data_IF_727656151934
#
_entry.id   IF_727656151934
#
_cell.length_a   1.000
_cell.length_b   1.000
_cell.length_c   1.000
_cell.angle_alpha   90.00
_cell.angle_beta   90.00
_cell.angle_gamma   90.00
#
_symmetry.space_group_name_H-M   'P 1'
#
loop_
_entity.id
_entity.type
_entity.pdbx_description
1 polymer ?
#
# COMPACT_ATOMS: atom_id res chain seq x y z
N UNK A 1 34.58 2.73 4.16
CA UNK A 1 35.64 2.76 2.83
C UNK A 1 36.88 3.19 3.69
N UNK A 2 38.02 2.66 4.44
CA UNK A 2 38.48 2.63 5.16
C UNK A 2 40.04 3.53 4.20
N UNK A 3 39.96 4.65 4.50
CA UNK A 3 41.57 5.16 3.06
C UNK A 3 42.73 4.84 4.56
N UNK A 4 43.41 4.01 4.13
CA UNK A 4 44.76 3.59 4.34
C UNK A 4 45.51 4.87 3.96
N UNK A 5 45.96 5.73 4.24
CA UNK A 5 47.45 6.72 3.90
C UNK A 5 48.75 5.81 4.21
N UNK A 6 49.24 4.99 3.37
CA UNK A 6 50.38 5.29 3.40
C UNK A 6 51.43 5.95 3.30
N UNK A 7 51.95 6.50 4.42
CA UNK A 7 53.30 7.86 4.51
C UNK A 7 54.51 6.82 4.41
N UNK A 8 55.23 6.75 3.35
CA UNK A 8 56.74 6.56 3.26
C UNK A 8 57.48 7.53 3.67
N UNK A 9 58.33 7.49 4.82
CA UNK A 9 59.36 7.76 5.11
C UNK A 9 60.27 8.86 4.70
N UNK A 10 60.32 9.54 5.52
CA UNK A 10 60.84 11.50 5.31
C UNK A 10 60.20 12.10 6.75
N UNK A 11 61.50 12.60 7.84
CA UNK A 11 61.48 13.42 8.81
C UNK A 11 61.68 15.07 8.21
N UNK A 12 60.33 15.37 8.27
CA UNK A 12 60.16 16.79 8.59
C UNK A 12 59.03 17.02 8.85
N UNK A 13 58.77 17.45 10.29
CA UNK A 13 56.79 18.02 10.50
C UNK A 13 56.72 19.30 10.32
N UNK A 14 56.21 19.67 9.08
CA UNK A 14 55.97 21.19 8.72
C UNK A 14 54.95 21.78 9.83
N UNK A 15 55.57 23.06 10.68
CA UNK A 15 54.34 23.48 11.60
C UNK A 15 52.53 23.16 10.86
N UNK A 16 52.34 23.61 10.16
CA UNK A 16 51.42 23.86 9.01
C UNK A 16 50.49 22.54 8.83
N UNK A 17 51.27 21.31 8.85
CA UNK A 17 50.59 20.02 8.81
C UNK A 17 50.00 19.36 10.29
N UNK A 18 50.58 19.82 11.29
CA UNK A 18 50.06 19.73 12.57
C UNK A 18 48.25 20.61 13.11
N UNK A 19 48.51 22.14 12.73
CA UNK A 19 47.70 22.97 12.61
C UNK A 19 45.90 22.42 11.75
N UNK A 20 46.69 21.80 10.26
CA UNK A 20 45.41 21.67 9.46
C UNK A 20 44.83 20.13 9.78
N UNK A 21 45.77 19.43 10.64
CA UNK A 21 45.02 18.19 11.15
C UNK A 21 44.36 18.27 12.26
N UNK A 22 44.49 19.28 13.30
CA UNK A 22 43.63 19.88 14.51
C UNK A 22 42.56 20.49 13.98
N UNK A 23 42.89 21.74 12.80
CA UNK A 23 41.38 22.02 12.00
C UNK A 23 40.48 20.97 11.40
N UNK A 24 40.90 20.25 10.84
CA UNK A 24 40.44 18.78 10.15
C UNK A 24 39.65 18.35 11.45
N UNK A 25 40.23 18.07 12.21
CA UNK A 25 39.75 17.34 13.59
C UNK A 25 38.48 18.02 14.31
N UNK A 26 39.07 19.27 14.17
CA UNK A 26 37.58 20.48 14.71
C UNK A 26 36.32 20.29 13.70
N UNK A 27 36.58 20.25 12.30
CA UNK A 27 35.76 20.43 11.30
C UNK A 27 34.65 19.29 11.41
N UNK A 28 35.29 17.77 11.72
CA UNK A 28 35.13 16.09 11.60
C UNK A 28 34.20 16.62 12.74
N UNK A 29 34.58 16.80 13.93
CA UNK A 29 33.95 16.63 15.21
C UNK A 29 32.64 17.68 15.21
N UNK A 30 32.73 18.72 14.15
CA UNK A 30 31.61 19.51 13.99
C UNK A 30 30.72 18.85 13.13
N UNK A 31 31.39 18.10 12.23
CA UNK A 31 29.88 17.26 11.26
C UNK A 31 29.76 15.91 12.32
N UNK A 32 30.12 15.16 12.99
CA UNK A 32 29.48 14.04 13.62
C UNK A 32 28.56 14.79 14.61
N UNK A 33 29.23 16.11 15.09
CA UNK A 33 28.09 16.84 16.29
C UNK A 33 26.59 17.20 15.54
N UNK A 34 26.78 17.72 14.06
CA UNK A 34 25.80 17.89 13.47
C UNK A 34 25.02 17.03 12.66
N UNK A 35 25.92 16.13 12.44
CA UNK A 35 24.89 14.77 11.62
C UNK A 35 24.45 13.73 12.96
N UNK A 36 24.80 13.74 14.01
CA UNK A 36 24.15 13.06 15.37
C UNK A 36 22.82 13.73 15.88
N UNK A 37 22.86 14.98 15.76
CA UNK A 37 21.91 16.45 16.25
C UNK A 37 20.33 16.48 14.83
N UNK A 38 21.09 15.90 14.06
CA UNK A 38 20.43 15.76 12.92
C UNK A 38 19.64 14.57 12.67
N UNK A 39 20.68 13.27 12.85
CA UNK A 39 19.87 12.40 12.91
C UNK A 39 18.85 11.85 14.41
N UNK A 40 19.07 12.30 15.15
CA UNK A 40 17.77 12.44 16.20
C UNK A 40 17.13 13.22 15.99
N UNK A 41 16.51 14.43 15.68
CA UNK A 41 15.60 15.11 15.57
C UNK A 41 14.95 14.07 14.29
N UNK A 42 15.96 13.60 13.10
CA UNK A 42 14.98 12.97 11.79
C UNK A 42 14.32 11.58 12.96
N UNK A 43 14.85 10.94 13.60
CA UNK A 43 14.12 9.87 14.13
C UNK A 43 13.18 10.23 14.79
N UNK A 44 13.23 11.23 15.90
CA UNK A 44 11.91 11.30 16.65
C UNK A 44 10.85 12.31 15.51
N UNK A 45 11.17 12.96 14.72
CA UNK A 45 10.16 13.41 13.79
C UNK A 45 9.54 12.20 12.79
N UNK A 46 10.05 11.19 12.51
CA UNK A 46 9.62 10.20 12.06
C UNK A 46 8.69 9.19 12.79
N UNK A 47 9.22 8.95 13.91
CA UNK A 47 8.46 8.29 15.31
C UNK A 47 7.17 9.03 15.54
N UNK A 48 7.38 10.40 16.03
CA UNK A 48 6.12 10.71 15.77
C UNK A 48 5.10 11.23 14.92
N UNK A 49 5.22 10.89 13.66
CA UNK A 49 5.21 10.65 12.63
C UNK A 49 3.90 9.66 12.62
N UNK A 50 4.56 8.50 12.83
CA UNK A 50 3.79 7.27 12.79
C UNK A 50 3.34 6.62 14.21
N UNK A 51 3.25 7.90 14.98
CA UNK A 51 2.22 7.65 16.20
C UNK A 51 3.17 7.68 17.55
N UNK A 52 3.88 7.20 17.38
CA UNK A 52 4.62 6.87 19.04
C UNK A 52 5.10 8.20 20.15
N UNK A 53 4.79 8.21 21.01
CA UNK A 53 5.20 9.40 22.23
C UNK A 53 6.50 8.73 22.87
N UNK A 54 6.70 10.34 23.04
CA UNK A 54 8.01 10.80 23.08
C UNK A 54 8.04 9.74 24.39
N UNK A 55 7.56 9.55 24.91
CA UNK A 55 8.24 8.21 26.58
C UNK A 55 7.98 6.70 25.74
N UNK A 56 7.89 6.59 24.47
CA UNK A 56 7.72 5.26 23.50
C UNK A 56 9.23 5.08 22.89
N UNK A 57 9.94 6.13 23.20
CA UNK A 57 10.92 6.10 22.58
C UNK A 57 11.88 5.36 23.22
N UNK A 58 12.29 5.21 24.08
CA UNK A 58 12.74 4.42 25.48
C UNK A 58 12.37 3.17 25.51
N UNK A 59 11.42 2.80 25.33
CA UNK A 59 11.04 1.73 25.79
C UNK A 59 11.08 0.37 24.63
N UNK A 60 11.56 -0.15 25.58
CA UNK A 60 11.86 -2.15 24.64
C UNK A 60 10.76 -2.17 23.55
N UNK A 61 11.36 -2.41 22.05
CA UNK A 61 10.77 -2.76 20.97
C UNK A 61 9.46 -4.23 21.49
N UNK A 62 10.18 -4.99 22.65
CA UNK A 62 9.02 -6.28 23.03
C UNK A 62 8.24 -5.91 23.52
N UNK A 63 8.03 -4.83 24.06
CA UNK A 63 6.57 -4.12 24.67
C UNK A 63 5.26 -3.79 23.82
N UNK A 64 5.71 -3.77 22.65
CA UNK A 64 5.13 -3.86 21.56
C UNK A 64 4.19 -4.31 20.83
N UNK A 65 2.85 -4.29 20.17
CA UNK A 65 2.60 -5.04 19.95
C UNK A 65 2.60 -5.12 18.47
N UNK A 66 2.41 -5.92 17.61
CA UNK A 66 3.07 -7.25 16.29
C UNK A 66 2.80 -5.42 15.87
N UNK A 67 1.83 -4.58 15.18
CA UNK A 67 1.17 -3.63 14.61
C UNK A 67 2.35 -2.33 15.00
N UNK A 68 2.63 -2.52 15.92
CA UNK A 68 3.37 -1.32 16.49
C UNK A 68 4.74 -1.67 16.21
N UNK A 69 5.38 -2.91 16.30
CA UNK A 69 6.64 -3.40 15.93
C UNK A 69 6.80 -3.46 14.15
N UNK A 70 5.68 -3.73 13.48
CA UNK A 70 5.72 -2.98 11.86
C UNK A 70 5.71 -1.85 11.71
N UNK A 71 5.12 -0.83 12.69
CA UNK A 71 5.62 0.64 12.55
C UNK A 71 7.37 0.77 12.88
N UNK A 72 7.79 -0.16 13.78
CA UNK A 72 9.60 0.43 14.26
C UNK A 72 10.47 -0.21 13.10
N UNK A 73 9.76 -1.35 12.34
CA UNK A 73 10.23 -1.79 11.03
C UNK A 73 10.18 -0.69 10.01
N UNK A 74 9.05 0.11 9.65
CA UNK A 74 8.69 0.87 8.99
C UNK A 74 9.72 2.03 9.12
N UNK A 75 9.54 2.66 10.34
CA UNK A 75 10.46 3.84 10.74
C UNK A 75 12.03 3.57 10.52
N UNK A 76 12.70 2.50 10.79
CA UNK A 76 13.83 1.97 10.57
C UNK A 76 13.89 2.18 9.12
N UNK A 77 12.98 1.61 8.66
CA UNK A 77 13.12 1.54 6.69
C UNK A 77 12.99 2.80 6.22
N UNK A 78 12.57 3.82 6.50
CA UNK A 78 12.27 5.01 6.31
C UNK A 78 13.88 6.12 6.56
N UNK A 79 14.16 5.63 7.49
CA UNK A 79 15.40 6.61 7.76
C UNK A 79 16.46 5.92 7.57
N UNK A 80 16.67 4.94 6.75
CA UNK A 80 17.67 4.57 6.00
C UNK A 80 17.81 5.49 4.56
N UNK A 81 16.86 5.80 3.98
CA UNK A 81 16.56 6.76 2.56
C UNK A 81 17.07 6.21 1.67
N UNK A 82 16.31 4.46 1.09
CA UNK A 82 17.26 3.75 0.33
C UNK A 82 16.75 4.49 -1.16
N UNK A 83 17.63 4.30 -2.45
CA UNK A 83 17.51 5.23 -3.45
C UNK A 83 15.71 4.47 -4.18
N UNK A 84 15.32 3.09 -3.49
CA UNK A 84 14.72 2.25 -4.23
C UNK A 84 14.07 1.98 -2.85
N UNK A 85 12.63 2.40 -2.76
CA UNK A 85 11.84 1.69 -1.89
C UNK A 85 10.60 1.19 -1.93
N UNK A 86 10.84 -0.09 -1.46
CA UNK A 86 9.49 -1.54 -1.91
C UNK A 86 8.87 -0.98 -0.52
N UNK A 87 7.65 -1.23 -0.65
CA UNK A 87 6.54 -1.07 0.46
C UNK A 87 5.41 -2.32 -0.24
N UNK A 88 5.34 -3.10 0.95
CA UNK A 88 3.90 -4.10 0.80
C UNK A 88 3.10 -4.04 2.11
N UNK A 89 2.14 -3.43 1.23
CA UNK A 89 0.64 -2.97 2.26
C UNK A 89 1.17 -2.08 3.43
N UNK A 90 1.66 -0.98 3.28
CA UNK A 90 2.72 -0.22 3.96
C UNK A 90 0.80 0.91 4.79
N UNK A 91 0.16 0.85 4.62
CA UNK A 91 -1.11 1.32 5.35
C UNK A 91 -1.99 0.25 6.42
N UNK A 92 -1.52 -0.96 6.16
CA UNK A 92 -1.97 -1.63 7.15
C UNK A 92 -1.47 -1.18 8.53
N UNK A 93 -2.40 -1.36 9.83
CA UNK A 93 -2.37 -1.26 11.28
C UNK A 93 -1.83 0.58 11.50
N UNK A 94 -2.03 0.94 10.20
CA UNK A 94 -1.81 2.53 10.76
C UNK A 94 -3.37 3.03 11.00
N UNK A 95 -3.40 4.48 11.95
CA UNK A 95 -4.59 5.09 12.01
C UNK A 95 -4.63 6.15 10.79
N UNK A 96 -5.55 6.70 10.95
CA UNK A 96 -5.97 7.81 9.97
C UNK A 96 -4.50 9.10 9.82
N UNK A 97 -4.31 9.40 11.29
CA UNK A 97 -3.08 10.60 11.25
C UNK A 97 -1.56 9.59 10.76
N UNK A 98 -1.20 8.55 11.20
CA UNK A 98 -0.34 8.49 11.16
C UNK A 98 -0.09 8.06 9.41
N UNK A 99 -1.47 7.43 9.08
CA UNK A 99 -1.47 6.97 6.78
C UNK A 99 -1.49 8.20 6.67
N UNK A 100 -2.23 9.74 6.82
CA UNK A 100 -1.54 11.01 6.42
C UNK A 100 -0.17 11.48 6.36
N UNK A 101 0.40 11.18 7.72
CA UNK A 101 1.42 11.78 7.72
C UNK A 101 2.61 10.95 6.82
N UNK A 102 1.96 9.99 6.63
CA UNK A 102 2.99 8.54 5.69
C UNK A 102 2.54 9.05 4.26
N UNK A 103 1.52 9.56 4.02
CA UNK A 103 1.30 9.77 1.85
C UNK A 103 1.59 11.39 2.32
N UNK A 104 2.39 12.03 3.10
CA UNK A 104 3.02 13.40 3.10
C UNK A 104 4.09 13.25 3.00
N UNK A 105 5.00 12.24 3.90
CA UNK A 105 6.33 12.05 3.68
C UNK A 105 6.64 11.29 2.21
N UNK A 106 6.02 10.07 1.71
CA UNK A 106 6.23 9.49 0.63
C UNK A 106 6.23 10.73 -0.27
N UNK A 107 5.07 11.37 -0.94
CA UNK A 107 5.03 12.50 -1.38
C UNK A 107 6.49 13.24 -1.86
N UNK A 108 7.07 13.60 -0.36
CA UNK A 108 8.04 14.63 -0.15
C UNK A 108 9.29 13.30 -1.05
N UNK A 109 9.53 12.20 -1.19
CA UNK A 109 10.63 11.45 -1.08
C UNK A 109 10.50 11.45 -2.53
N UNK A 110 12.53 11.59 -2.07
CA UNK A 110 13.25 11.95 -3.31
C UNK A 110 13.94 10.55 -4.09
N UNK A 111 13.47 9.43 -3.74
CA UNK A 111 14.08 8.01 -4.39
C UNK A 111 12.35 7.85 -5.14
N UNK A 112 12.46 6.48 -5.65
CA UNK A 112 11.59 6.06 -6.17
C UNK A 112 10.68 5.13 -5.44
N UNK A 113 9.58 4.90 -5.31
CA UNK A 113 8.53 4.37 -4.58
C UNK A 113 7.84 3.30 -5.55
N UNK A 114 7.64 1.65 -5.25
CA UNK A 114 6.88 1.00 -5.35
C UNK A 114 6.45 0.25 -3.85
N UNK A 115 4.90 0.82 -4.20
CA UNK A 115 3.46 0.02 -2.93
C UNK A 115 2.54 -0.67 -3.98
N UNK A 116 2.58 -1.63 -3.12
CA UNK A 116 1.71 -2.83 -3.05
C UNK A 116 0.70 -1.98 -1.93
N UNK A 117 -0.31 -1.64 -2.76
CA UNK A 117 -1.58 -1.99 -1.65
C UNK A 117 -3.29 -1.89 -1.91
N UNK A 118 -4.04 -2.26 -1.55
CA UNK A 118 -5.38 -2.39 -1.79
C UNK A 118 -5.89 -1.04 -1.39
N UNK A 119 -5.39 0.05 -0.39
CA UNK A 119 -6.28 1.29 -0.24
C UNK A 119 -6.34 1.97 -1.72
N UNK A 120 -7.77 2.30 -1.98
CA UNK A 120 -7.44 3.20 -3.20
C UNK A 120 -7.44 4.64 -3.05
N UNK A 121 -7.53 4.81 -1.52
CA UNK A 121 -7.12 6.85 -1.43
C UNK A 121 -6.09 6.87 -1.15
N UNK A 122 -4.86 5.90 -0.62
CA UNK A 122 -3.66 5.98 -0.82
C UNK A 122 -2.83 5.95 -1.96
N UNK A 123 -3.21 4.43 -2.86
CA UNK A 123 -3.16 4.65 -4.21
C UNK A 123 -3.24 6.19 -4.94
N UNK A 124 -4.69 6.58 -4.49
CA UNK A 124 -4.42 7.65 -5.42
C UNK A 124 -3.79 9.09 -5.41
N UNK A 125 -3.73 9.49 -3.80
CA UNK A 125 -3.07 10.27 -3.62
C UNK A 125 -1.47 10.12 -4.01
N UNK A 126 -0.49 9.18 -3.68
CA UNK A 126 0.40 8.81 -3.69
C UNK A 126 0.98 8.42 -5.45
N UNK A 127 -0.09 7.50 -6.03
CA UNK A 127 0.42 7.03 -7.31
C UNK A 127 0.67 7.55 -7.99
N UNK A 128 1.95 8.03 -9.74
CA UNK A 128 1.76 8.55 -10.48
C UNK A 128 1.82 7.70 -11.49
N UNK A 129 1.90 6.31 -11.78
CA UNK A 129 1.91 5.40 -12.62
C UNK A 129 1.42 3.85 -11.76
N UNK A 130 0.51 3.19 -12.45
CA UNK A 130 -0.02 1.90 -11.87
C UNK A 130 0.09 0.96 -12.08
N UNK A 131 0.61 -0.12 -11.87
CA UNK A 131 1.21 -1.33 -12.99
C UNK A 131 0.01 -2.56 -11.97
N UNK A 132 -0.74 -3.13 -13.24
CA UNK A 132 -1.68 -4.13 -12.99
C UNK A 132 -1.04 -5.30 -13.24
N UNK A 133 -1.03 -6.53 -12.61
CA UNK A 133 -0.45 -7.82 -12.66
C UNK A 133 -1.74 -8.92 -12.85
N UNK A 134 -2.16 -9.30 -13.65
CA UNK A 134 -3.19 -10.11 -14.25
C UNK A 134 -2.95 -11.00 -15.43
N UNK A 135 -3.45 -12.62 -15.31
CA UNK A 135 -3.04 -13.27 -16.23
C UNK A 135 -1.94 -13.34 -16.55
N UNK A 136 -1.34 -13.22 -15.11
CA UNK A 136 0.19 -13.37 -15.77
C UNK A 136 1.36 -12.46 -17.05
N UNK A 137 0.66 -11.21 -17.13
CA UNK A 137 0.36 -10.22 -18.23
C UNK A 137 0.73 -8.53 -17.16
N UNK A 138 1.56 -8.00 -17.03
CA UNK A 138 2.20 -6.78 -16.70
C UNK A 138 1.54 -5.92 -17.92
N UNK A 139 0.40 -4.81 -17.22
CA UNK A 139 -0.05 -3.64 -18.14
C UNK A 139 0.46 -2.71 -17.14
N UNK A 140 0.66 -1.53 -17.66
CA UNK A 140 1.33 -0.23 -17.12
C UNK A 140 0.42 0.71 -17.49
N UNK A 141 -0.27 1.59 -16.39
CA UNK A 141 -1.40 2.96 -16.72
C UNK A 141 -0.46 4.43 -16.08
N UNK A 142 -1.25 5.03 -16.85
CA UNK A 142 -0.56 6.16 -16.44
C UNK A 142 -1.40 6.97 -15.74
N UNK A 143 -0.85 7.73 -14.36
CA UNK A 143 -1.75 8.41 -13.40
C UNK A 143 -2.15 7.91 -12.27
N UNK A 144 -2.87 8.05 -11.59
CA UNK A 144 -3.33 7.63 -10.17
C UNK A 144 -4.38 6.53 -10.46
N UNK A 145 -4.58 5.99 -9.23
CA UNK A 145 -5.49 4.94 -8.84
C UNK A 145 -6.98 4.93 -9.68
N UNK A 146 -7.23 6.28 -9.54
CA UNK A 146 -9.12 6.80 -10.12
C UNK A 146 -8.82 6.79 -11.76
N UNK A 147 -7.36 7.03 -12.46
CA UNK A 147 -7.40 7.17 -13.45
C UNK A 147 -7.21 5.90 -13.98
N UNK A 148 -6.28 4.79 -13.55
CA UNK A 148 -6.53 3.35 -13.89
C UNK A 148 -7.42 2.46 -14.23
N UNK A 149 -8.60 2.68 -13.04
CA UNK A 149 -9.54 2.38 -13.03
C UNK A 149 -10.67 2.55 -14.50
N UNK A 150 -10.72 3.94 -14.61
CA UNK A 150 -11.37 4.51 -15.80
C UNK A 150 -10.74 3.70 -17.36
N UNK A 151 -9.63 3.77 -17.24
CA UNK A 151 -8.63 3.37 -18.48
C UNK A 151 -8.35 1.55 -18.24
N UNK A 152 -9.09 1.05 -17.30
CA UNK A 152 -9.54 -0.65 -17.53
C UNK A 152 -10.46 -0.61 -17.86
N UNK A 153 -11.08 0.49 -17.27
CA UNK A 153 -12.97 0.04 -18.63
C UNK A 153 -12.61 -0.32 -19.67
N UNK A 154 -12.34 1.33 -19.98
CA UNK A 154 -11.99 1.41 -21.15
C UNK A 154 -11.19 0.37 -22.36
N UNK A 155 -10.56 0.07 -21.86
CA UNK A 155 -9.72 -1.83 -22.33
C UNK A 155 -10.70 -2.94 -22.09
N UNK A 156 -11.32 -2.80 -20.92
CA UNK A 156 -12.11 -4.09 -21.23
C UNK A 156 -13.56 -3.86 -21.95
N UNK A 157 -13.88 -2.72 -22.38
CA UNK A 157 -14.64 -2.55 -23.40
C UNK A 157 -14.28 -2.93 -25.20
N UNK A 158 -13.46 -2.25 -25.48
CA UNK A 158 -12.93 -2.67 -26.73
C UNK A 158 -12.20 -3.98 -26.61
N UNK A 159 -11.52 -4.67 -25.01
CA UNK A 159 -11.59 -6.04 -25.52
C UNK A 159 -12.75 -6.88 -25.63
N UNK A 160 -13.77 -6.40 -24.81
CA UNK A 160 -15.10 -7.73 -25.10
C UNK A 160 -15.10 -7.48 -26.50
N UNK A 161 -15.82 -6.09 -27.24
CA UNK A 161 -16.07 -5.80 -28.23
C UNK A 161 -14.91 -6.92 -29.27
N UNK A 162 -14.03 -6.47 -29.20
CA UNK A 162 -13.10 -7.41 -30.06
C UNK A 162 -13.28 -8.84 -29.59
N UNK A 163 -13.26 -9.45 -28.84
CA UNK A 163 -13.93 -10.82 -28.70
C UNK A 163 -15.01 -11.16 -29.40
N UNK A 164 -16.43 -10.31 -28.69
CA UNK A 164 -17.38 -10.68 -30.06
C UNK A 164 -17.48 -10.99 -31.03
N UNK A 165 -16.72 -9.72 -31.79
CA UNK A 165 -16.46 -9.76 -33.12
C UNK A 165 -15.28 -10.78 -33.79
N UNK A 166 -14.76 -11.07 -32.88
CA UNK A 166 -13.28 -12.59 -33.60
C UNK A 166 -14.63 -14.20 -33.45
N UNK A 167 -15.21 -13.70 -31.82
CA UNK A 167 -16.19 -14.94 -31.89
C UNK A 167 -17.45 -15.13 -33.21
N UNK A 168 -17.67 -14.33 -33.41
CA UNK A 168 -18.67 -14.07 -34.84
C UNK A 168 -18.01 -14.24 -35.77
N UNK A 169 -17.07 -13.93 -36.25
CA UNK A 169 -16.16 -14.30 -37.07
C UNK A 169 -15.76 -15.97 -37.33
N UNK A 170 -15.38 -16.68 -36.41
CA UNK A 170 -15.11 -17.95 -35.91
C UNK A 170 -16.39 -18.70 -36.57
N UNK A 171 -17.51 -18.36 -35.63
CA UNK A 171 -18.88 -18.69 -35.94
C UNK A 171 -19.56 -19.27 -37.55
N UNK A 172 -19.06 -17.94 -38.02
CA UNK A 172 -19.04 -17.90 -39.90
C UNK A 172 -18.13 -18.84 -40.20
N UNK A 173 -16.92 -18.78 -40.41
CA UNK A 173 -15.71 -19.58 -40.95
C UNK A 173 -16.34 -20.85 -40.45
N UNK A 174 -16.66 -21.37 -39.66
CA UNK A 174 -16.61 -22.90 -39.27
C UNK A 174 -18.32 -23.10 -40.00
N UNK A 175 -19.27 -22.84 -39.91
CA UNK A 175 -20.56 -22.89 -40.39
C UNK A 175 -19.88 -22.99 -42.02
N UNK A 176 -19.48 -22.07 -42.55
CA UNK A 176 -18.82 -22.30 -43.94
C UNK A 176 -17.97 -23.72 -44.08
N UNK A 177 -16.80 -23.66 -43.57
CA UNK A 177 -16.05 -24.96 -43.75
C UNK A 177 -17.23 -26.14 -43.65
N UNK A 178 -18.02 -26.76 -42.76
CA UNK A 178 -19.04 -27.31 -42.40
C UNK A 178 -20.28 -27.60 -43.90
N UNK A 179 -20.47 -26.36 -44.24
CA UNK A 179 -21.49 -26.06 -45.24
C UNK A 179 -20.88 -26.87 -46.74
N UNK A 180 -19.39 -26.75 -46.86
CA UNK A 180 -19.10 -26.65 -48.18
C UNK A 180 -17.55 -27.57 -48.07
N UNK A 181 -17.45 -28.31 -46.92
CA UNK A 181 -16.44 -29.19 -46.91
C UNK A 181 -16.25 -30.86 -47.43
N UNK A 182 -17.65 -30.97 -48.37
CA UNK A 182 -17.38 -31.56 -49.19
C UNK A 182 -17.62 -31.57 -50.74
N UNK A 183 -17.42 -30.39 -51.00
CA UNK A 183 -17.99 -29.38 -52.47
C UNK A 183 -16.21 -29.59 -52.88
N UNK A 184 -16.35 -30.14 -53.90
CA UNK A 184 -14.86 -30.44 -54.33
C UNK A 184 -14.51 -28.94 -55.31
N UNK A 185 -15.43 -28.34 -55.59
CA UNK A 185 -14.92 -26.75 -56.12
C UNK A 185 -14.75 -25.71 -55.12
N UNK A 186 -14.78 -25.61 -53.77
CA UNK A 186 -14.81 -25.06 -52.54
C UNK A 186 -13.61 -25.55 -51.81
N UNK A 187 -13.04 -26.85 -51.90
CA UNK A 187 -11.62 -27.37 -51.36
C UNK A 187 -10.58 -26.53 -51.14
N UNK A 188 -10.06 -25.53 -51.94
CA UNK A 188 -9.16 -24.96 -51.88
C UNK A 188 -9.26 -23.50 -50.93
N UNK A 189 -10.96 -23.22 -50.71
CA UNK A 189 -11.61 -21.99 -50.03
C UNK A 189 -11.56 -22.59 -48.33
N UNK A 190 -11.79 -23.81 -48.72
CA UNK A 190 -12.13 -24.17 -46.92
C UNK A 190 -10.79 -24.45 -46.39
N UNK A 191 -9.55 -25.13 -47.04
CA UNK A 191 -8.48 -25.06 -46.59
C UNK A 191 -7.47 -24.15 -46.43
N UNK A 192 -8.01 -22.97 -46.72
CA UNK A 192 -7.54 -21.67 -46.71
C UNK A 192 -8.59 -20.67 -45.50
N UNK A 193 -9.49 -21.48 -45.16
CA UNK A 193 -10.02 -21.18 -44.19
C UNK A 193 -9.76 -21.91 -42.72
N UNK A 194 -9.68 -23.15 -43.08
CA UNK A 194 -9.24 -23.68 -42.04
C UNK A 194 -7.52 -23.53 -41.36
N UNK A 195 -6.69 -23.12 -42.13
CA UNK A 195 -5.63 -22.40 -41.82
C UNK A 195 -5.21 -21.01 -40.86
N UNK A 196 -6.45 -20.49 -41.44
CA UNK A 196 -6.47 -19.11 -40.85
C UNK A 196 -7.21 -19.12 -39.48
N UNK A 197 -7.73 -19.97 -39.61
CA UNK A 197 -8.51 -20.20 -38.17
C UNK A 197 -7.23 -20.91 -37.03
N UNK A 198 -6.31 -21.86 -37.81
CA UNK A 198 -5.45 -22.26 -36.65
C UNK A 198 -4.14 -21.15 -36.54
N UNK A 199 -3.90 -20.34 -37.62
CA UNK A 199 -2.80 -19.65 -37.13
C UNK A 199 -3.33 -18.09 -36.31
N UNK A 200 -5.13 -18.28 -35.92
CA UNK A 200 -5.77 -17.51 -35.13
C UNK A 200 -5.44 -17.31 -34.20
N UNK A 201 -4.64 -15.95 -33.33
CA UNK A 201 -4.51 -16.06 -31.94
C UNK A 201 -5.83 -15.80 -31.33
N UNK A 202 -6.23 -16.04 -29.95
CA UNK A 202 -7.56 -16.56 -29.37
C UNK A 202 -7.04 -15.52 -28.40
N UNK A 203 -8.49 -14.28 -28.15
CA UNK A 203 -8.60 -13.19 -27.48
C UNK A 203 -8.85 -13.64 -26.22
N UNK A 204 -8.15 -13.63 -24.92
CA UNK A 204 -9.05 -13.90 -23.75
C UNK A 204 -9.65 -13.05 -22.85
N UNK A 205 -10.62 -12.81 -22.46
CA UNK A 205 -11.20 -12.28 -21.49
C UNK A 205 -11.04 -13.04 -20.29
N UNK A 206 -10.70 -11.62 -19.22
CA UNK A 206 -10.95 -11.94 -17.67
C UNK A 206 -12.65 -12.44 -17.67
N UNK A 207 -12.11 -13.64 -16.97
CA UNK A 207 -14.05 -13.99 -16.67
C UNK A 207 -14.03 -12.48 -15.28
N UNK A 208 -15.48 -12.24 -15.30
CA UNK A 208 -16.06 -11.22 -14.13
C UNK A 208 -14.90 -11.66 -12.99
N UNK A 209 -14.57 -11.10 -12.08
CA UNK A 209 -14.10 -11.47 -10.81
C UNK A 209 -16.00 -11.69 -9.97
N UNK A 210 -15.83 -12.77 -9.24
CA UNK A 210 -17.01 -13.00 -8.45
C UNK A 210 -17.50 -11.93 -7.58
N UNK A 211 -18.27 -11.46 -8.07
CA UNK A 211 -18.99 -10.19 -7.29
C UNK A 211 -18.76 -11.08 -6.10
N UNK A 212 -18.81 -10.12 -5.01
CA UNK A 212 -18.85 -10.77 -3.62
C UNK A 212 -19.66 -10.40 -3.25
N UNK A 213 -21.13 -10.88 -3.27
CA UNK A 213 -22.69 -10.54 -2.57
C UNK A 213 -22.46 -11.05 -1.22
N UNK A 214 -22.14 -10.07 -0.14
CA UNK A 214 -22.69 -10.42 1.11
C UNK A 214 -23.81 -9.53 1.67
N UNK A 215 -24.90 -10.53 1.86
CA UNK A 215 -26.23 -10.53 1.70
C UNK A 215 -26.46 -10.93 3.40
N UNK A 216 -26.81 -9.82 4.08
CA UNK A 216 -26.83 -9.49 5.37
C UNK A 216 -28.71 -9.55 5.84
N UNK A 217 -28.87 -11.04 6.76
CA UNK A 217 -30.36 -11.36 7.01
C UNK A 217 -30.90 -10.00 7.74
N UNK A 218 -32.56 -9.98 7.34
CA UNK A 218 -33.60 -8.93 7.51
C UNK A 218 -33.15 -9.43 9.24
N UNK A 219 -32.93 -8.04 10.52
CA UNK A 219 -32.91 -8.62 11.28
C UNK A 219 -34.69 -8.50 11.96
N UNK A 220 -34.96 -9.05 12.61
CA UNK A 220 -35.81 -9.25 13.63
C UNK A 220 -36.48 -7.48 14.45
N UNK A 221 -37.43 -7.49 14.06
CA UNK A 221 -38.42 -6.13 14.67
C UNK A 221 -38.07 -5.66 16.03
N UNK A 222 -36.95 -4.39 16.17
CA UNK A 222 -36.23 -3.96 17.14
C UNK A 222 -37.47 -2.79 17.31
N UNK A 223 -37.34 -2.48 18.52
CA UNK A 223 -38.01 -0.79 19.41
C UNK A 223 -36.68 0.19 18.73
N UNK A 224 -37.29 1.50 18.46
CA UNK A 224 -36.43 2.60 18.29
C UNK A 224 -34.81 2.69 18.76
N UNK A 225 -34.66 2.46 20.49
CA UNK A 225 -33.64 2.33 21.12
C UNK A 225 -33.40 1.29 21.07
N UNK A 226 -32.12 1.00 20.88
CA UNK A 226 -31.65 -0.65 20.50
C UNK A 226 -30.60 -0.73 21.21
N UNK A 227 -29.81 -0.08 22.18
CA UNK A 227 -28.85 -0.60 23.52
C UNK A 227 -28.78 1.09 23.68
N UNK A 228 -28.51 1.04 25.00
CA UNK A 228 -28.37 2.38 25.92
C UNK A 228 -27.33 1.87 26.72
N UNK A 229 -26.04 2.70 26.89
CA UNK A 229 -24.94 3.02 27.60
C UNK A 229 -25.14 3.90 28.37
N UNK A 230 -25.32 3.36 29.98
CA UNK A 230 -25.04 4.72 30.93
C UNK A 230 -24.14 4.46 32.01
N UNK A 231 -23.07 5.44 31.73
CA UNK A 231 -21.47 5.88 32.67
C UNK A 231 -21.05 4.72 32.63
N UNK A 232 -20.62 3.92 31.58
CA UNK A 232 -19.51 2.54 31.55
C UNK A 232 -17.99 3.34 32.12
N UNK A 233 -17.72 2.89 33.20
CA UNK A 233 -16.44 2.66 33.23
C UNK A 233 -15.40 1.34 32.98
N UNK A 234 -14.65 1.50 32.02
CA UNK A 234 -13.10 0.10 31.51
C UNK A 234 -12.02 0.73 32.00
N UNK A 235 -11.56 -0.02 33.03
CA UNK A 235 -9.78 -0.13 33.40
C UNK A 235 -9.34 -1.09 32.77
N UNK A 236 -8.04 -1.43 32.15
CA UNK A 236 -7.32 -2.49 32.15
C UNK A 236 -5.67 -2.27 32.99
N UNK A 237 -5.83 -2.66 34.15
CA UNK A 237 -4.76 -2.44 35.45
C UNK A 237 -5.05 -0.67 35.82
N UNK A 238 -4.20 -0.20 35.42
CA UNK A 238 -4.03 1.06 35.98
C UNK A 238 -4.16 2.32 34.81
N UNK A 239 -4.46 1.38 33.34
CA UNK A 239 -5.32 2.18 32.61
C UNK A 239 -6.37 2.60 32.19
N UNK A 240 -7.34 3.15 32.59
CA UNK A 240 -8.97 3.79 32.62
C UNK A 240 -8.98 4.13 30.77
N UNK A 241 -9.91 3.18 30.59
CA UNK A 241 -9.69 3.10 28.83
C UNK A 241 -10.92 3.89 28.67
N UNK A 242 -12.16 4.04 29.51
CA UNK A 242 -13.30 5.08 29.33
C UNK A 242 -13.68 5.14 30.84
N UNK A 243 -14.25 6.31 31.14
CA UNK A 243 -14.93 7.15 31.88
C UNK A 243 -16.11 7.85 32.20
N UNK A 244 -17.32 7.11 32.98
CA UNK A 244 -18.55 7.82 32.64
C UNK A 244 -19.02 7.63 30.88
N UNK A 245 -18.72 6.47 30.10
CA UNK A 245 -19.04 6.68 28.82
C UNK A 245 -20.64 6.52 28.69
N UNK A 246 -21.43 7.84 28.52
CA UNK A 246 -23.10 7.51 27.92
C UNK A 246 -23.14 7.69 26.77
N UNK A 247 -23.50 6.19 25.62
CA UNK A 247 -24.29 5.94 24.45
C UNK A 247 -25.32 5.66 24.56
N UNK A 248 -26.62 6.10 23.28
CA UNK A 248 -27.49 5.34 22.78
C UNK A 248 -27.62 4.98 21.66
N UNK A 249 -27.85 3.69 20.84
CA UNK A 249 -27.88 3.59 19.98
C UNK A 249 -29.57 3.45 19.19
N UNK A 250 -29.76 4.09 18.31
CA UNK A 250 -30.94 4.02 17.37
C UNK A 250 -30.89 3.09 16.66
N UNK A 251 -32.21 2.30 16.28
CA UNK A 251 -32.25 1.28 15.02
C UNK A 251 -32.02 2.23 14.05
N UNK A 252 -31.43 1.43 12.83
CA UNK A 252 -30.57 2.53 11.50
C UNK A 252 -29.88 3.28 11.58
N UNK A 253 -28.76 3.65 12.83
CA UNK A 253 -27.61 4.29 13.02
C UNK A 253 -26.60 3.53 12.39
N UNK A 254 -25.77 4.15 11.46
CA UNK A 254 -24.97 3.48 11.27
C UNK A 254 -23.20 4.41 11.81
N UNK A 255 -23.01 3.48 12.56
CA UNK A 255 -21.82 3.86 13.79
C UNK A 255 -20.27 3.53 13.46
N UNK A 256 -19.24 4.61 12.87
CA UNK A 256 -18.01 4.30 13.17
C UNK A 256 -17.33 4.68 14.02
N UNK A 257 -16.49 3.57 14.31
CA UNK A 257 -15.53 4.06 15.50
C UNK A 257 -14.17 4.23 15.05
N UNK A 258 -13.68 5.98 15.17
CA UNK A 258 -12.36 6.79 15.03
C UNK A 258 -11.41 7.04 16.27
N UNK A 259 -10.14 7.01 15.89
CA UNK A 259 -9.22 7.40 16.96
C UNK A 259 -8.01 6.30 17.08
N UNK A 260 -7.00 7.04 17.74
CA UNK A 260 -5.87 6.31 17.62
C UNK A 260 -5.66 5.17 17.79
N UNK A 261 -4.53 4.01 17.55
CA UNK A 261 -4.76 2.70 17.67
C UNK A 261 -4.45 2.35 19.39
N UNK A 262 -4.84 1.91 20.10
CA UNK A 262 -5.20 1.80 21.59
C UNK A 262 -5.88 2.55 22.36
N UNK A 263 -6.55 3.97 21.36
CA UNK A 263 -7.99 3.96 22.47
C UNK A 263 -9.28 3.54 22.76
N UNK A 264 -9.23 2.12 22.32
CA UNK A 264 -10.30 1.42 23.50
C UNK A 264 -10.93 1.13 21.99
N UNK A 265 -10.89 1.59 20.91
CA UNK A 265 -12.59 0.90 19.50
C UNK A 265 -12.38 -0.59 19.93
N UNK A 266 -11.51 -1.76 19.61
CA UNK A 266 -12.23 -2.68 19.94
C UNK A 266 -12.89 -3.36 21.38
N UNK A 267 -12.38 -2.60 22.55
CA UNK A 267 -12.90 -2.41 24.06
C UNK A 267 -14.23 -2.19 23.63
N UNK A 268 -14.71 -1.10 23.36
CA UNK A 268 -16.28 -0.25 23.08
C UNK A 268 -16.63 -1.48 22.04
N UNK A 269 -16.20 -2.02 20.77
CA UNK A 269 -16.77 -3.17 20.01
C UNK A 269 -17.13 -4.26 20.59
N UNK A 270 -16.44 -4.49 21.65
CA UNK A 270 -17.20 -5.82 22.62
C UNK A 270 -17.58 -5.81 23.42
N UNK A 271 -17.48 -3.93 24.43
CA UNK A 271 -19.37 -4.05 25.08
C UNK A 271 -20.23 -3.75 24.64
N UNK A 272 -20.09 -3.73 23.54
CA UNK A 272 -21.37 -3.17 22.47
C UNK A 272 -22.08 -4.31 22.09
N UNK A 273 -20.88 -5.95 21.73
CA UNK A 273 -21.30 -7.28 20.80
C UNK A 273 -21.66 -7.81 22.48
N UNK A 274 -21.42 -7.68 23.79
CA UNK A 274 -21.48 -8.62 24.75
C UNK A 274 -23.41 -8.42 25.41
#
# INVERSE_FOLDING_TARGET
>A
HEILIHTSSGNHELPQTKELVEELGKVQHILEHREGYNTETKIKHILSGLGFKENDLYRMTEEFSGGWQMRIELAKLLLREPTILLLDEPTNHLDIESLEWLETYLKSYSGSIIVVSHDSRFLDNLAQRVVEISMGKVTEYTGNFSSYVEQKAQRMDILQSTYENQKRLIQKTNRFIERFRYKATKAKQVQSRIKMLEKMELIEIEKDEKIISFDFPQPPRSGRVVMELDKITKTYGNNPVFRKLALTIERGDRIAFLGVNGSGKSTLARIIAD
#
